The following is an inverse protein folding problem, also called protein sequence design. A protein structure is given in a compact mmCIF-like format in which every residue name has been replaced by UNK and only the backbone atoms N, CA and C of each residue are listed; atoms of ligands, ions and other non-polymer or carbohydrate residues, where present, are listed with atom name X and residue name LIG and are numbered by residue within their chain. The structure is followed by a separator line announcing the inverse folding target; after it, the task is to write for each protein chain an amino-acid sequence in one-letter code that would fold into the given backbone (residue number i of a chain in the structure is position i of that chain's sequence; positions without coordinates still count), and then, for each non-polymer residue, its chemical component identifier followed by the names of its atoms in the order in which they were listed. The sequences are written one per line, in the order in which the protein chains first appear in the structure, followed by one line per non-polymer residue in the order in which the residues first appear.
data_IF_328212186375
#
_entry.id   IF_328212186375
#
_cell.length_a   1.000
_cell.length_b   1.000
_cell.length_c   1.000
_cell.angle_alpha   90.00
_cell.angle_beta   90.00
_cell.angle_gamma   90.00
#
_symmetry.space_group_name_H-M   'P 1'
#
loop_
_entity.id
_entity.type
_entity.pdbx_description
1 polymer ?
#
# COMPACT_ATOMS: atom_id res chain seq x y z
N UNK A 1 -13.23 -5.04 -10.72
CA UNK A 1 -12.19 -4.44 -9.62
C UNK A 1 -11.64 -2.91 -10.13
N UNK A 2 -10.99 -3.36 -11.44
CA UNK A 2 -10.41 -2.21 -11.54
C UNK A 2 -10.93 -0.75 -11.69
N UNK A 3 -12.24 -0.09 -12.13
CA UNK A 3 -12.76 0.62 -11.71
C UNK A 3 -13.39 1.11 -10.54
N UNK A 4 -13.19 0.25 -9.68
CA UNK A 4 -13.35 0.51 -8.10
C UNK A 4 -12.40 1.12 -7.69
N UNK A 5 -11.17 1.13 -8.24
CA UNK A 5 -10.12 2.03 -7.00
C UNK A 5 -10.39 3.41 -7.28
N UNK A 6 -10.18 3.59 -8.57
CA UNK A 6 -11.02 5.58 -9.24
C UNK A 6 -12.19 5.93 -8.50
N UNK A 7 -13.06 4.95 -8.20
CA UNK A 7 -14.19 5.69 -7.87
C UNK A 7 -13.91 5.67 -6.10
N UNK A 8 -13.43 4.70 -5.53
CA UNK A 8 -13.02 4.96 -3.97
C UNK A 8 -11.93 5.93 -3.80
N UNK A 9 -10.98 6.08 -4.67
CA UNK A 9 -10.37 7.74 -4.52
C UNK A 9 -11.02 8.67 -4.28
N UNK A 10 -12.06 8.62 -5.73
CA UNK A 10 -12.83 9.83 -6.26
C UNK A 10 -13.54 10.55 -4.86
N UNK A 11 -14.28 9.15 -4.23
CA UNK A 11 -15.61 9.10 -3.19
C UNK A 11 -14.51 9.05 -1.55
N UNK A 12 -13.15 9.11 -1.99
CA UNK A 12 -12.89 9.62 -0.54
C UNK A 12 -12.35 11.20 -0.79
N UNK A 13 -12.17 11.55 -1.76
CA UNK A 13 -11.82 12.98 -2.23
C UNK A 13 -13.02 13.69 -1.41
N UNK A 14 -14.19 13.26 -2.44
CA UNK A 14 -15.60 13.61 -1.86
C UNK A 14 -15.79 13.64 -0.26
N UNK A 15 -15.46 12.84 0.40
CA UNK A 15 -15.88 12.79 1.76
C UNK A 15 -14.68 14.11 2.31
N UNK A 16 -13.37 13.83 1.97
CA UNK A 16 -12.69 14.80 2.30
C UNK A 16 -13.46 16.49 2.39
N UNK A 17 -13.64 16.75 1.13
CA UNK A 17 -14.65 18.24 1.01
C UNK A 17 -15.98 17.80 2.11
N UNK A 18 -16.72 16.88 2.06
CA UNK A 18 -17.89 16.98 2.84
C UNK A 18 -16.96 17.15 4.18
N UNK A 19 -16.22 16.46 4.84
CA UNK A 19 -15.84 16.51 6.22
C UNK A 19 -14.92 17.85 6.80
N UNK A 20 -14.90 18.71 5.37
CA UNK A 20 -14.00 20.62 5.81
C UNK A 20 -12.44 20.18 6.47
N UNK A 21 -12.09 19.24 5.26
CA UNK A 21 -10.55 19.40 5.24
C UNK A 21 -10.11 20.17 5.03
N UNK A 22 -9.00 20.84 5.32
CA UNK A 22 -7.92 21.98 4.42
C UNK A 22 -7.52 21.53 3.14
N UNK A 23 -7.85 22.77 2.28
CA UNK A 23 -7.76 22.52 0.53
C UNK A 23 -6.76 21.83 0.21
N UNK A 24 -5.71 22.50 0.61
CA UNK A 24 -4.06 21.45 0.73
C UNK A 24 -4.17 20.07 1.17
N UNK A 25 -5.02 19.72 1.52
CA UNK A 25 -4.51 18.33 2.37
C UNK A 25 -5.60 17.11 1.37
N UNK A 26 -7.00 17.95 0.56
CA UNK A 26 -7.55 17.78 0.13
C UNK A 26 -6.77 17.38 -1.71
N UNK A 27 -6.37 18.71 -1.83
CA UNK A 27 -4.82 18.57 -3.25
C UNK A 27 -4.14 16.90 -3.45
N UNK A 28 -3.48 17.60 -2.08
CA UNK A 28 -2.47 16.05 -1.75
C UNK A 28 -3.23 14.88 -1.72
N UNK A 29 -4.18 14.74 -1.41
CA UNK A 29 -4.88 13.10 -1.43
C UNK A 29 -5.33 13.30 -2.89
N UNK A 30 -5.90 13.68 -3.64
CA UNK A 30 -6.45 13.73 -5.23
C UNK A 30 -5.06 13.11 -6.00
N UNK A 31 -3.70 14.33 -5.53
CA UNK A 31 -2.55 13.51 -6.50
C UNK A 31 -1.94 12.73 -6.28
N UNK A 32 -2.18 12.10 -4.87
CA UNK A 32 -1.77 10.53 -4.96
C UNK A 32 -2.88 9.80 -5.35
N UNK A 33 -3.57 9.52 -4.48
CA UNK A 33 -4.94 8.66 -4.91
C UNK A 33 -5.43 7.95 -6.58
N UNK A 34 -5.12 9.31 -6.92
CA UNK A 34 -6.11 9.61 -8.44
C UNK A 34 -4.94 8.58 -9.12
N UNK A 35 -3.71 9.63 -9.61
CA UNK A 35 -2.58 8.70 -10.24
C UNK A 35 -2.02 7.34 -10.31
N UNK A 36 -1.86 7.08 -8.81
CA UNK A 36 -1.32 6.05 -8.62
C UNK A 36 -2.94 4.80 -8.47
N UNK A 37 -3.93 5.15 -8.78
CA UNK A 37 -5.00 4.31 -8.86
C UNK A 37 -5.24 3.99 -10.28
N UNK A 38 -4.89 4.54 -10.84
CA UNK A 38 -4.86 5.13 -12.68
C UNK A 38 -3.71 4.23 -13.30
N UNK A 39 -2.61 4.17 -12.95
CA UNK A 39 -1.60 3.74 -12.59
C UNK A 39 -2.03 1.87 -13.11
N UNK A 40 -2.42 1.52 -11.91
CA UNK A 40 -2.71 0.20 -11.86
C UNK A 40 -4.08 0.13 -12.46
N UNK A 41 -4.62 1.11 -13.33
CA UNK A 41 -6.20 0.40 -14.10
C UNK A 41 -5.34 -0.23 -15.71
N UNK A 42 -4.18 0.45 -15.85
CA UNK A 42 -3.21 -0.51 -17.24
C UNK A 42 -2.69 -1.06 -17.04
N UNK A 43 -2.21 -1.56 -15.62
CA UNK A 43 -1.03 -2.53 -15.75
C UNK A 43 -1.73 -4.26 -15.12
N UNK A 44 -1.03 -5.00 -15.17
CA UNK A 44 -1.44 -6.59 -14.94
C UNK A 44 -1.16 -7.39 -14.16
N UNK A 45 -0.34 -6.32 -13.14
CA UNK A 45 0.67 -7.28 -11.94
C UNK A 45 -0.03 -7.50 -11.05
N UNK A 46 -0.95 -8.88 -11.02
CA UNK A 46 -1.83 -9.26 -9.57
C UNK A 46 -1.40 -8.64 -8.11
N UNK A 47 -0.11 -8.84 -8.19
CA UNK A 47 0.92 -8.44 -6.60
C UNK A 47 0.66 -7.31 -6.02
N UNK A 48 1.13 -6.65 -7.09
CA UNK A 48 1.54 -5.32 -6.82
C UNK A 48 0.05 -4.49 -6.65
N UNK A 49 -0.79 -4.77 -7.50
CA UNK A 49 -1.96 -4.54 -7.76
C UNK A 49 -2.99 -5.01 -6.15
N UNK A 50 -2.58 -6.15 -5.32
CA UNK A 50 -3.21 -6.12 -4.48
C UNK A 50 -2.87 -5.42 -3.28
N UNK A 51 -1.43 -5.17 -3.41
CA UNK A 51 -0.25 -4.23 -2.38
C UNK A 51 -1.00 -2.95 -2.08
N UNK A 52 -1.00 -2.24 -3.55
CA UNK A 52 -1.72 -1.32 -3.45
C UNK A 52 -3.10 -0.99 -3.28
N UNK A 53 -4.35 -1.87 -3.14
CA UNK A 53 -5.34 -1.64 -2.87
C UNK A 53 -5.10 -2.25 -0.97
N UNK A 54 -4.45 -3.17 -1.09
CA UNK A 54 -4.68 -2.85 0.60
C UNK A 54 -4.00 -1.52 1.33
N UNK A 55 -3.36 -1.02 0.93
CA UNK A 55 -2.34 0.52 1.00
C UNK A 55 -3.42 1.42 1.08
N UNK A 56 -4.29 1.24 -0.21
CA UNK A 56 -4.91 2.34 -0.41
C UNK A 56 -6.42 2.64 0.36
N UNK A 57 -6.64 1.51 0.89
CA UNK A 57 -7.68 1.25 1.69
C UNK A 57 -6.87 2.11 2.95
N UNK A 58 -5.86 1.51 3.62
CA UNK A 58 -5.42 1.48 4.79
C UNK A 58 -5.07 3.74 4.91
N UNK A 59 -4.95 4.07 3.93
CA UNK A 59 -4.66 5.45 3.44
C UNK A 59 -5.71 6.38 3.59
N UNK A 60 -6.47 6.03 3.15
CA UNK A 60 -7.74 6.53 3.31
C UNK A 60 -9.11 6.27 4.50
N UNK A 61 -8.57 5.06 5.23
CA UNK A 61 -8.63 4.98 7.03
C UNK A 61 -8.47 5.86 8.09
N UNK A 62 -6.84 6.17 7.35
CA UNK A 62 -5.61 6.70 8.38
C UNK A 62 -6.21 8.33 8.09
N UNK A 63 -6.58 9.07 6.89
CA UNK A 63 -7.27 10.15 6.82
C UNK A 63 -8.78 10.13 7.61
N UNK A 64 -9.48 9.51 7.29
CA UNK A 64 -10.68 9.54 7.89
C UNK A 64 -10.86 9.24 9.27
N UNK A 65 -10.77 8.24 10.07
CA UNK A 65 -10.70 7.89 11.02
C UNK A 65 -10.69 8.80 12.02
N UNK A 66 -9.27 9.28 12.48
CA UNK A 66 -8.93 10.01 13.41
C UNK A 66 -10.09 11.88 13.40
N UNK A 67 -10.28 12.31 12.10
CA UNK A 67 -11.36 13.54 12.10
C UNK A 67 -12.56 12.86 12.38
N UNK A 68 -13.18 11.79 12.18
CA UNK A 68 -14.24 11.40 12.73
C UNK A 68 -14.51 10.90 14.06
N UNK A 69 -13.12 11.04 14.89
CA UNK A 69 -13.20 10.71 16.45
C UNK A 69 -12.74 11.81 17.27
N UNK A 70 -12.77 13.49 16.04
CA UNK A 70 -12.32 14.26 16.72
C UNK A 70 -10.56 13.71 17.68
N UNK A 71 -9.99 13.00 16.59
CA UNK A 71 -8.53 12.62 17.35
C UNK A 71 -7.87 13.70 16.75
N UNK A 72 -6.22 14.05 17.48
CA UNK A 72 -5.19 14.88 16.73
C UNK A 72 -4.99 13.73 15.21
N UNK A 73 -4.61 14.90 14.26
CA UNK A 73 -4.15 14.58 13.17
C UNK A 73 -2.88 13.26 13.47
N UNK A 74 -2.89 12.50 12.28
CA UNK A 74 -2.01 11.35 12.56
C UNK A 74 -0.81 11.84 11.19
N UNK A 75 0.22 11.28 10.70
CA UNK A 75 1.05 12.05 9.33
C UNK A 75 0.42 10.78 8.74
N UNK A 76 -0.42 10.97 7.57
CA UNK A 76 -0.60 9.82 6.37
C UNK A 76 0.59 9.66 5.66
N UNK A 77 1.76 11.23 5.80
CA UNK A 77 2.50 10.64 4.76
C UNK A 77 3.57 9.68 4.07
N UNK A 78 3.63 8.98 5.50
CA UNK A 78 4.12 7.32 5.21
C UNK A 78 2.73 6.41 4.43
N UNK A 79 1.55 6.38 4.27
CA UNK A 79 1.11 5.52 3.32
C UNK A 79 1.07 6.22 2.11
N UNK A 80 1.00 7.68 1.76
CA UNK A 80 1.41 8.03 0.73
C UNK A 80 2.77 7.81 0.14
N UNK A 81 4.02 7.61 0.31
CA UNK A 81 5.05 7.05 -0.01
C UNK A 81 4.56 5.99 0.11
N UNK A 82 4.09 4.81 0.68
CA UNK A 82 3.97 3.55 0.54
C UNK A 82 2.94 3.16 -0.92
N UNK A 83 2.07 4.01 -1.38
CA UNK A 83 1.23 4.21 -2.30
C UNK A 83 2.54 4.05 -3.91
N UNK A 84 3.20 5.25 -3.39
CA UNK A 84 4.30 5.45 -4.83
C UNK A 84 5.23 4.43 -4.52
N UNK A 85 5.33 3.96 -3.49
CA UNK A 85 6.18 2.76 -3.77
C UNK A 85 5.69 1.55 -4.67
N UNK A 86 4.46 1.25 -4.33
CA UNK A 86 3.50 -0.18 -4.73
C UNK A 86 3.80 0.07 -6.31
N UNK A 87 3.91 1.38 -7.08
CA UNK A 87 4.21 1.76 -8.46
C UNK A 87 5.75 1.20 -8.96
N UNK A 88 6.28 1.90 -8.16
CA UNK A 88 8.42 1.58 -7.86
C UNK A 88 8.24 0.28 -8.04
N UNK A 89 7.31 -0.73 -7.27
CA UNK A 89 7.79 -1.83 -6.99
C UNK A 89 7.41 -2.88 -7.68
N UNK A 90 6.24 -2.44 -8.96
CA UNK A 90 5.95 -2.88 -9.96
C UNK A 90 6.63 -2.37 -11.55
N UNK A 91 7.59 -1.13 -11.45
CA UNK A 91 8.60 -1.00 -12.64
C UNK A 91 9.63 -1.39 -12.15
N UNK A 92 10.59 -1.06 -10.98
CA UNK A 92 11.71 -1.38 -11.08
C UNK A 92 11.83 -3.10 -10.31
N UNK A 93 10.80 -4.24 -10.42
CA UNK A 93 10.66 -5.35 -10.49
C UNK A 93 11.99 -6.58 -10.64
N UNK A 94 12.05 -6.31 -12.14
CA UNK A 94 12.76 -7.38 -12.86
C UNK A 94 14.27 -6.68 -12.81
N UNK A 95 14.55 -5.21 -11.47
CA UNK A 95 16.20 -5.16 -10.99
C UNK A 95 16.38 -5.40 -9.98
N UNK A 96 17.75 -5.59 -9.85
CA UNK A 96 17.55 -5.61 -8.21
C UNK A 96 17.54 -5.01 -6.98
N UNK A 97 17.15 -3.92 -7.51
CA UNK A 97 16.66 -2.77 -6.85
C UNK A 97 15.04 -3.00 -6.28
N UNK A 98 14.61 -3.43 -6.71
CA UNK A 98 13.21 -4.04 -5.69
C UNK A 98 13.03 -4.34 -5.16
N UNK A 99 14.12 -5.14 -4.34
CA UNK A 99 14.48 -5.49 -3.16
C UNK A 99 14.27 -4.26 -1.83
N UNK A 100 14.90 -2.90 -2.48
CA UNK A 100 15.34 -1.48 -1.31
C UNK A 100 13.70 -1.26 -1.27
N UNK A 101 13.14 -1.07 -2.77
CA UNK A 101 11.62 -0.60 -2.72
C UNK A 101 10.63 -1.57 -2.19
N UNK A 102 10.96 -2.68 -2.19
CA UNK A 102 9.68 -3.66 -1.31
C UNK A 102 10.09 -3.51 0.72
N UNK A 103 11.21 -3.61 0.39
CA UNK A 103 11.42 -2.55 1.84
C UNK A 103 11.00 -1.34 3.01
N UNK A 104 11.17 -0.46 1.91
CA UNK A 104 11.16 0.52 2.13
C UNK A 104 9.21 0.92 2.20
N UNK A 105 8.34 -0.01 1.05
CA UNK A 105 7.21 -0.31 1.18
C UNK A 105 6.60 -0.58 2.09
N UNK A 106 7.34 -1.72 2.94
CA UNK A 106 6.68 -2.48 4.36
C UNK A 106 7.11 -1.48 5.16
N UNK A 107 8.34 -0.67 5.65
CA UNK A 107 8.57 -0.01 6.38
C UNK A 107 7.54 0.84 6.53
N UNK A 108 7.78 2.02 5.51
CA UNK A 108 6.70 2.77 5.52
C UNK A 108 4.91 2.69 5.78
N UNK A 109 4.67 1.04 5.14
CA UNK A 109 3.43 0.71 5.84
C UNK A 109 3.31 0.40 7.31
N UNK A 110 4.53 -0.01 7.71
CA UNK A 110 4.60 -0.34 9.25
C UNK A 110 4.37 0.30 9.79
N UNK A 111 5.13 1.57 9.66
CA UNK A 111 5.95 3.09 10.82
C UNK A 111 3.87 3.84 10.42
N UNK A 112 3.54 3.87 9.51
CA UNK A 112 2.09 4.66 9.53
C UNK A 112 1.29 3.95 10.61
N UNK A 113 0.98 2.37 10.14
CA UNK A 113 0.52 1.62 10.92
C UNK A 113 0.78 2.28 12.60
N UNK A 114 1.72 2.00 12.90
CA UNK A 114 2.63 2.31 14.20
C UNK A 114 1.50 3.41 14.68
N UNK A 115 1.80 4.62 13.89
CA UNK A 115 1.88 6.35 13.93
C UNK A 115 0.09 6.02 14.26
N UNK A 116 -0.79 5.32 14.09
CA UNK A 116 -2.19 5.04 13.94
C UNK A 116 -2.59 4.47 15.27
N UNK A 117 -1.96 3.33 15.63
CA UNK A 117 -1.72 2.70 17.14
C UNK A 117 -1.27 3.20 18.04
N UNK A 118 -0.80 4.12 17.85
CA UNK A 118 0.03 4.49 19.30
C UNK A 118 -0.64 4.86 19.72
N UNK A 119 -1.60 6.01 19.73
CA UNK A 119 -2.56 6.55 20.49
C UNK A 119 -3.83 5.53 20.87
N UNK A 120 -3.64 4.19 20.51
CA UNK A 120 -4.56 3.41 21.63
C UNK A 120 -3.98 1.83 22.30
N UNK A 121 -2.84 2.28 22.14
CA UNK A 121 -2.06 0.74 22.23
C UNK A 121 -0.01 1.39 22.75
N UNK A 122 -0.26 2.93 22.88
CA UNK A 122 0.77 3.58 23.68
C UNK A 122 2.28 2.87 23.21
N UNK A 123 2.89 2.52 24.30
CA UNK A 123 4.16 1.80 24.48
C UNK A 123 4.39 0.71 23.24
N UNK A 124 3.19 -0.22 23.74
CA UNK A 124 3.01 -1.46 22.71
C UNK A 124 2.78 -1.30 21.15
N UNK A 125 2.69 -0.25 20.88
CA UNK A 125 2.50 0.17 19.50
C UNK A 125 3.64 -0.60 18.18
N UNK A 126 4.47 -0.75 19.11
CA UNK A 126 5.60 -1.69 18.13
C UNK A 126 5.61 -2.93 17.61
N UNK A 127 4.24 -3.59 18.52
CA UNK A 127 3.91 -4.83 17.71
C UNK A 127 3.34 -5.29 16.81
N UNK A 128 2.65 -3.55 15.86
CA UNK A 128 2.17 -3.46 15.10
C UNK A 128 3.32 -3.81 13.88
N UNK A 129 4.51 -2.95 14.18
CA UNK A 129 5.31 -3.07 13.22
C UNK A 129 5.96 -4.51 12.92
N UNK A 130 6.21 -5.39 13.98
CA UNK A 130 6.47 -6.71 13.87
C UNK A 130 5.81 -7.75 13.46
N UNK A 131 4.34 -6.91 13.56
CA UNK A 131 3.04 -7.95 12.68
C UNK A 131 3.62 -7.95 11.08
N UNK A 132 3.69 -6.41 10.46
CA UNK A 132 3.97 -6.25 9.26
C UNK A 132 4.95 -6.57 8.74
N UNK A 133 6.24 -6.62 9.76
CA UNK A 133 7.52 -7.47 9.50
C UNK A 133 7.20 -8.63 9.05
N UNK A 134 6.70 -9.73 9.99
CA UNK A 134 6.84 -10.61 9.85
C UNK A 134 5.53 -11.17 8.42
N UNK A 135 4.33 -10.04 7.89
CA UNK A 135 3.83 -10.47 7.08
C UNK A 135 5.10 -9.91 5.49
N UNK A 136 5.63 -9.25 5.72
CA UNK A 136 6.69 -8.57 4.72
C UNK A 136 7.85 -10.06 4.56
N UNK A 137 8.38 -10.51 5.88
CA UNK A 137 9.48 -11.73 5.43
C UNK A 137 8.82 -13.23 5.05
N UNK A 138 7.01 -13.03 5.51
CA UNK A 138 6.14 -14.13 4.86
C UNK A 138 6.82 -14.06 3.10
N UNK A 139 6.10 -12.76 3.15
CA UNK A 139 5.55 -12.47 0.93
C UNK A 139 7.20 -12.66 0.77
N UNK A 140 8.38 -12.30 1.17
CA UNK A 140 9.28 -12.53 0.78
C UNK A 140 10.40 -14.10 0.42
N UNK A 141 9.49 -14.60 1.29
CA UNK A 141 9.87 -16.03 1.65
C UNK A 141 8.64 -17.02 0.81
N UNK A 142 7.55 -16.97 0.33
CA UNK A 142 6.89 -17.37 -0.73
C UNK A 142 7.28 -17.38 -2.13
N UNK A 143 7.91 -16.01 -2.12
CA UNK A 143 8.56 -15.51 -3.51
C UNK A 143 10.05 -16.90 -3.83
N UNK A 144 10.55 -16.73 -2.96
CA UNK A 144 11.99 -17.47 -2.87
C UNK A 144 11.39 -18.60 -2.92
N UNK A 145 10.51 -19.49 -2.09
CA UNK A 145 9.65 -20.42 -2.89
C UNK A 145 9.53 -21.17 -3.61
N UNK A 146 8.78 -20.60 -4.34
CA UNK A 146 7.72 -19.89 -5.90
C UNK A 146 8.51 -20.13 -7.00
N UNK A 147 9.98 -19.67 -6.84
CA UNK A 147 10.82 -19.22 -7.62
C UNK A 147 12.64 -20.45 -7.00
N UNK A 148 12.37 -21.38 -6.58
CA UNK A 148 13.40 -22.45 -6.24
C UNK A 148 14.37 -22.15 -5.20
N UNK A 149 14.34 -21.02 -4.82
CA UNK A 149 15.55 -20.49 -3.26
C UNK A 149 15.59 -19.15 -4.27
N UNK A 150 15.43 -18.80 -5.49
CA UNK A 150 16.39 -17.60 -6.03
C UNK A 150 15.35 -16.82 -6.19
N UNK A 151 15.95 -15.38 -6.71
CA UNK A 151 15.14 -13.70 -7.15
C UNK A 151 14.89 -14.62 -8.63
N UNK A 152 13.86 -14.12 -9.56
CA UNK A 152 13.17 -14.20 -10.33
C UNK A 152 12.05 -13.35 -10.69
N UNK A 153 12.29 -13.01 -12.18
CA UNK A 153 11.16 -12.34 -12.78
C UNK A 153 10.20 -12.30 -12.92
N UNK A 154 8.92 -11.49 -12.67
CA UNK A 154 7.44 -11.49 -12.68
C UNK A 154 6.84 -12.47 -13.79
N UNK A 155 7.77 -12.52 -15.13
CA UNK A 155 6.84 -13.89 -15.77
C UNK A 155 7.43 -15.07 -14.99
N UNK A 156 7.69 -15.62 -14.58
CA UNK A 156 7.26 -16.75 -13.37
C UNK A 156 6.52 -16.58 -12.85
N UNK A 157 6.35 -15.64 -11.92
CA UNK A 157 4.90 -16.00 -11.29
C UNK A 157 3.92 -15.96 -11.70
N UNK A 158 3.93 -15.35 -13.26
CA UNK A 158 2.51 -15.72 -14.09
C UNK A 158 2.09 -16.61 -14.73
N UNK A 159 3.59 -17.54 -15.32
CA UNK A 159 3.50 -19.11 -15.49
C UNK A 159 2.88 -19.89 -14.60
N UNK A 160 3.15 -19.82 -13.41
CA UNK A 160 2.70 -20.25 -12.47
C UNK A 160 1.01 -20.59 -11.83
N UNK A 161 0.48 -19.03 -12.34
CA UNK A 161 -1.00 -19.54 -12.05
C UNK A 161 -1.31 -20.41 -13.26
N UNK A 162 -0.86 -20.95 -14.84
CA UNK A 162 -1.04 -21.41 -15.56
C UNK A 162 -1.02 -22.75 -15.55
N UNK A 163 -0.19 -23.14 -14.57
CA UNK A 163 0.54 -24.79 -14.56
C UNK A 163 -0.36 -25.47 -13.52
N UNK A 164 -1.56 -25.66 -13.86
CA UNK A 164 -3.04 -27.04 -13.21
C UNK A 164 -3.57 -26.50 -14.13
N UNK A 165 -4.29 -27.17 -15.66
CA UNK A 165 -4.83 -28.55 -15.76
C UNK A 165 -3.64 -28.88 -16.93
N UNK A 166 -3.11 -30.19 -16.78
CA UNK A 166 -2.80 -31.16 -17.21
C UNK A 166 -2.69 -32.56 -16.51
#
# INVERSE_FOLDING_TARGET
MLVAKILFSVAAIIFQFVLKFEEWQIVLSAAFLIPTSIYFVFKKTRKADILHTITLILTIAAIMLPKLRGSPAVSIMPFYLSLALSILYDLFFLSKIWYFVWAGFWGLTGFGLVQLAKDKLSNNAWIVFLAVLLIGVRDLFERRKACGGKICPLSNERDMESGEDS
#
